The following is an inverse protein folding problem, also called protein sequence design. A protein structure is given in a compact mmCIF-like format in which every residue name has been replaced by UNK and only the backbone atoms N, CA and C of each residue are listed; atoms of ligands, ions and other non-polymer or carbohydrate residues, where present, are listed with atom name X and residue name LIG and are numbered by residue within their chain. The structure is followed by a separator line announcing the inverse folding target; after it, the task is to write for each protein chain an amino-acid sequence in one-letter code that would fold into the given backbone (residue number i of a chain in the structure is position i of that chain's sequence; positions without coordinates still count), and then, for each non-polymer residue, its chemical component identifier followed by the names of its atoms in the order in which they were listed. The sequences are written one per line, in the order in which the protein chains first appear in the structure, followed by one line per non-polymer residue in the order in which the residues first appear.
data_IF_546720092878
#
_entry.id   IF_546720092878
#
_cell.length_a   1.000
_cell.length_b   1.000
_cell.length_c   1.000
_cell.angle_alpha   90.00
_cell.angle_beta   90.00
_cell.angle_gamma   90.00
#
_symmetry.space_group_name_H-M   'P 1'
#
loop_
_entity.id
_entity.type
_entity.pdbx_description
1 polymer ?
#
# COMPACT_ATOMS: atom_id res chain seq x y z
N UNK A 1 -24.72 0.18 3.71
CA UNK A 1 -23.53 -0.37 2.85
C UNK A 1 -22.29 0.14 4.11
N UNK A 2 -21.95 -1.09 4.52
CA UNK A 2 -21.37 -0.51 5.93
C UNK A 2 -19.84 -0.60 5.00
N UNK A 3 -19.30 0.05 4.16
CA UNK A 3 -18.06 0.42 3.56
C UNK A 3 -16.93 0.05 4.95
N UNK A 4 -16.11 -1.23 4.31
CA UNK A 4 -15.06 -1.53 5.06
C UNK A 4 -14.05 -0.28 5.48
N UNK A 5 -13.69 -0.07 6.46
CA UNK A 5 -12.44 0.66 6.47
C UNK A 5 -11.31 0.72 6.10
N UNK A 6 -10.53 1.97 5.54
CA UNK A 6 -9.33 1.64 4.70
C UNK A 6 -8.28 0.62 5.10
N UNK A 7 -8.09 -0.05 4.71
CA UNK A 7 -6.81 -0.79 4.49
C UNK A 7 -5.83 -1.33 5.73
N UNK A 8 -5.58 -0.05 6.01
CA UNK A 8 -4.25 0.90 6.91
C UNK A 8 -4.80 1.79 7.55
N UNK A 9 -4.17 1.43 8.93
CA UNK A 9 -4.26 2.95 9.90
C UNK A 9 -3.65 3.90 9.12
N UNK A 10 -4.30 5.29 9.85
CA UNK A 10 -2.93 6.50 8.88
C UNK A 10 -1.56 6.29 9.20
N UNK A 11 -1.05 5.55 10.59
CA UNK A 11 -0.08 5.28 10.69
C UNK A 11 0.81 4.21 9.45
N UNK A 12 0.45 3.23 9.66
CA UNK A 12 0.35 2.06 8.47
C UNK A 12 1.07 3.20 7.03
N UNK A 13 -0.33 3.63 6.71
CA UNK A 13 -0.48 4.53 5.52
C UNK A 13 1.02 5.23 5.75
N UNK A 14 1.70 5.98 6.68
CA UNK A 14 2.59 7.04 6.86
C UNK A 14 3.64 5.96 6.88
N UNK A 15 3.54 5.24 7.14
CA UNK A 15 5.57 4.05 7.08
C UNK A 15 5.63 3.38 5.88
N UNK A 16 4.18 3.14 5.16
CA UNK A 16 4.56 2.37 3.76
C UNK A 16 5.01 3.76 2.56
N UNK A 17 4.31 4.85 2.94
CA UNK A 17 4.48 6.56 2.44
C UNK A 17 6.00 6.61 2.66
N UNK A 18 6.61 6.53 4.04
CA UNK A 18 8.18 6.74 4.33
C UNK A 18 9.16 5.64 3.82
N UNK A 19 8.58 4.56 3.39
CA UNK A 19 9.59 3.24 2.67
C UNK A 19 9.83 4.12 1.26
N UNK A 20 8.72 4.06 1.02
CA UNK A 20 8.32 4.37 -1.01
C UNK A 20 9.65 5.70 -1.18
N UNK A 21 9.46 6.56 0.04
CA UNK A 21 10.21 8.02 -0.32
C UNK A 21 11.39 7.51 0.09
N UNK A 22 11.42 6.70 0.94
CA UNK A 22 13.09 6.39 1.38
C UNK A 22 14.02 5.66 0.12
N UNK A 23 13.09 4.58 -0.29
CA UNK A 23 13.40 4.39 -1.49
C UNK A 23 13.81 4.96 -2.95
N UNK A 24 13.14 6.11 -2.79
CA UNK A 24 13.15 7.08 -4.20
C UNK A 24 14.32 8.07 -3.48
N UNK A 25 14.43 8.13 -2.62
CA UNK A 25 15.78 8.88 -1.83
C UNK A 25 17.21 8.51 -2.27
N UNK A 26 16.96 6.98 -2.36
CA UNK A 26 17.83 6.11 -3.36
C UNK A 26 18.16 5.78 -4.49
N UNK A 27 17.38 6.66 -5.47
CA UNK A 27 17.28 6.81 -6.53
C UNK A 27 16.16 5.69 -7.04
N UNK A 28 15.42 4.46 -6.59
CA UNK A 28 14.93 3.83 -7.02
C UNK A 28 13.63 4.61 -7.39
N UNK A 29 13.07 3.99 -8.73
CA UNK A 29 11.75 4.50 -9.29
C UNK A 29 10.87 3.64 -9.30
N UNK A 30 9.55 3.56 -8.52
CA UNK A 30 8.68 2.73 -8.40
C UNK A 30 7.59 3.09 -9.68
N UNK A 31 7.13 2.23 -10.44
CA UNK A 31 6.09 1.85 -10.87
C UNK A 31 4.96 1.78 -9.94
N UNK A 32 3.27 2.26 -10.38
CA UNK A 32 2.30 1.69 -9.76
C UNK A 32 2.44 0.48 -8.96
N UNK A 33 2.77 -0.28 -10.18
CA UNK A 33 2.31 -1.83 -9.75
C UNK A 33 3.50 -2.60 -8.73
N UNK A 34 4.31 -1.97 -8.38
CA UNK A 34 5.19 -2.14 -7.49
C UNK A 34 5.19 -1.43 -6.36
N UNK A 35 4.55 -0.37 -6.06
CA UNK A 35 3.84 0.68 -4.96
C UNK A 35 2.86 -0.81 -4.54
N UNK A 36 1.62 -1.13 -5.28
CA UNK A 36 0.82 -2.02 -5.26
C UNK A 36 1.28 -3.79 -4.83
N UNK A 37 2.33 -4.04 -5.14
CA UNK A 37 2.92 -5.54 -4.85
C UNK A 37 3.12 -5.15 -3.18
N UNK A 38 4.32 -3.75 -3.20
CA UNK A 38 4.80 -3.78 -1.72
C UNK A 38 3.62 -3.62 -0.57
N UNK A 39 2.84 -2.84 -1.22
CA UNK A 39 1.72 -2.65 -0.08
C UNK A 39 0.62 -4.11 -0.08
N UNK A 40 1.06 -4.89 -0.37
CA UNK A 40 0.41 -6.09 -0.89
C UNK A 40 0.80 -7.15 0.11
N UNK A 41 2.29 -6.98 -0.04
CA UNK A 41 2.59 -7.76 0.80
C UNK A 41 2.85 -7.34 2.70
N UNK A 42 2.93 -5.83 2.54
CA UNK A 42 2.59 -5.24 4.12
C UNK A 42 1.48 -5.65 4.67
N UNK A 43 -0.02 -5.63 4.30
CA UNK A 43 -0.99 -5.79 4.25
C UNK A 43 -1.33 -7.35 4.67
N UNK A 44 -0.26 -8.46 3.62
CA UNK A 44 -0.69 -9.64 4.26
C UNK A 44 0.36 -9.49 5.58
N UNK A 45 1.11 -9.13 6.19
CA UNK A 45 2.11 -9.60 6.82
C UNK A 45 1.64 -8.19 8.09
N UNK A 46 0.57 -7.46 7.92
CA UNK A 46 -0.33 -7.22 8.91
C UNK A 46 -1.21 -7.80 9.43
N UNK A 47 -1.51 -8.92 8.42
CA UNK A 47 -3.15 -9.77 8.25
C UNK A 47 -3.88 -9.23 8.04
N UNK A 48 -3.87 -8.25 7.64
CA UNK A 48 -5.20 -7.66 7.26
C UNK A 48 -5.58 -8.57 5.61
N UNK A 49 -4.92 -9.45 5.23
CA UNK A 49 -5.14 -9.86 3.74
C UNK A 49 -4.30 -11.27 3.76
N UNK A 50 -4.82 -12.24 2.50
CA UNK A 50 -4.08 -13.25 2.26
C UNK A 50 -3.31 -12.62 0.61
N UNK A 51 -2.34 -14.05 0.88
CA UNK A 51 -2.34 -13.64 -0.81
C UNK A 51 -2.89 -14.19 -2.13
N UNK A 52 -4.14 -14.66 -1.42
CA UNK A 52 -5.20 -15.19 -2.75
C UNK A 52 -5.97 -13.80 -3.51
N UNK A 53 -5.61 -12.81 -2.39
CA UNK A 53 -6.45 -11.69 -3.33
C UNK A 53 -5.64 -10.28 -3.04
N UNK A 54 -4.64 -10.02 -4.14
CA UNK A 54 -3.75 -9.52 -4.15
C UNK A 54 -4.67 -7.81 -4.46
N UNK A 55 -3.84 -6.24 -3.84
CA UNK A 55 -4.30 -5.39 -4.18
C UNK A 55 -4.28 -4.85 -5.53
N UNK A 56 -5.16 -4.26 -5.93
CA UNK A 56 -5.55 -3.81 -7.46
C UNK A 56 -4.78 -2.69 -7.37
N UNK A 57 -4.57 -1.97 -8.62
CA UNK A 57 -4.49 -0.35 -9.13
C UNK A 57 -5.48 0.92 -8.70
N UNK A 58 -6.49 -0.13 -8.75
CA UNK A 58 -7.51 0.99 -8.07
C UNK A 58 -7.70 0.77 -6.64
N UNK A 59 -7.05 0.27 -5.80
CA UNK A 59 -6.63 0.35 -4.32
C UNK A 59 -5.39 1.47 -4.29
N UNK A 60 -4.93 1.41 -4.99
CA UNK A 60 -3.70 2.56 -5.00
C UNK A 60 -4.19 3.91 -5.89
N UNK A 61 -5.15 4.15 -6.94
CA UNK A 61 -5.48 5.46 -6.60
C UNK A 61 -6.50 5.96 -5.16
N UNK A 62 -7.14 5.16 -4.95
CA UNK A 62 -7.98 5.47 -3.67
C UNK A 62 -6.84 5.84 -2.84
N UNK A 63 -5.67 5.24 -2.38
CA UNK A 63 -4.82 5.71 -1.44
C UNK A 63 -4.12 6.65 -1.78
N UNK A 64 -3.82 6.88 -2.85
CA UNK A 64 -2.85 8.35 -3.57
C UNK A 64 -3.99 9.82 -3.33
N UNK A 65 -5.34 9.34 -3.07
CA UNK A 65 -6.38 10.47 -3.48
C UNK A 65 -5.79 10.86 -2.13
N UNK A 66 -6.10 10.47 -0.60
CA UNK A 66 -5.63 10.49 0.64
C UNK A 66 -4.73 11.15 1.14
#
# INVERSE_FOLDING_TARGET
MTGQGPLFSTEEEAKLVDHVKYMANLGYGFTITEVVAKANDYAVFLKNRTHDNPLSVKWFHGFRRR
#
